data_IF_345036053644
#
_entry.id   IF_345036053644
#
_cell.length_a   1.000
_cell.length_b   1.000
_cell.length_c   1.000
_cell.angle_alpha   90.00
_cell.angle_beta   90.00
_cell.angle_gamma   90.00
#
_symmetry.space_group_name_H-M   'P 1'
#
loop_
_entity.id
_entity.type
_entity.pdbx_description
1 polymer ?
#
# COMPACT_ATOMS: atom_id res chain seq x y z
N UNK A 1 5.09 8.29 12.52
CA UNK A 1 5.62 7.98 11.37
C UNK A 1 7.19 7.37 11.49
N UNK A 2 7.66 7.32 12.80
CA UNK A 2 8.95 6.57 13.85
C UNK A 2 8.64 4.96 14.00
N UNK A 3 7.52 4.53 13.38
CA UNK A 3 7.72 2.90 13.77
C UNK A 3 7.87 2.30 12.92
N UNK A 4 8.37 2.58 11.56
CA UNK A 4 8.50 1.72 9.91
C UNK A 4 9.99 2.04 9.94
N UNK A 5 10.28 3.63 10.37
CA UNK A 5 11.46 3.98 9.84
C UNK A 5 13.10 2.95 10.24
N UNK A 6 13.38 2.77 9.19
CA UNK A 6 14.46 1.79 9.56
C UNK A 6 15.94 2.62 9.88
N UNK A 7 16.22 3.90 9.93
CA UNK A 7 16.64 4.64 10.61
C UNK A 7 15.89 6.13 10.53
N UNK A 8 17.10 7.05 11.59
CA UNK A 8 16.28 8.43 11.27
C UNK A 8 16.23 9.09 10.36
N UNK A 9 14.82 9.45 9.89
CA UNK A 9 14.93 10.56 8.30
C UNK A 9 14.44 9.64 7.54
N UNK A 10 14.16 8.06 7.70
CA UNK A 10 14.14 7.26 6.84
C UNK A 10 12.36 7.47 6.16
N UNK A 11 12.79 7.98 4.80
CA UNK A 11 11.31 8.13 3.53
C UNK A 11 11.21 7.28 2.98
N UNK A 12 12.50 6.68 2.59
CA UNK A 12 12.31 6.08 1.12
C UNK A 12 11.99 4.17 1.55
N UNK A 13 12.40 3.77 2.53
CA UNK A 13 12.13 2.10 2.74
C UNK A 13 10.71 1.85 2.33
N UNK A 14 10.32 0.94 1.86
CA UNK A 14 9.38 0.47 1.37
C UNK A 14 8.13 0.42 2.23
N UNK A 15 8.33 -0.05 3.93
CA UNK A 15 7.63 -0.05 4.56
C UNK A 15 6.91 1.43 5.35
N UNK A 16 7.81 2.31 5.16
CA UNK A 16 7.75 3.74 5.46
C UNK A 16 6.66 4.37 4.18
N UNK A 17 6.62 4.17 3.04
CA UNK A 17 6.23 4.26 2.12
C UNK A 17 4.14 3.79 2.13
N UNK A 18 4.61 2.38 2.57
CA UNK A 18 3.32 1.44 2.55
C UNK A 18 2.47 2.57 3.65
N UNK A 19 3.58 2.50 4.28
CA UNK A 19 2.48 3.49 5.91
C UNK A 19 1.74 4.59 5.38
N UNK A 20 2.76 5.36 5.07
CA UNK A 20 2.00 6.56 4.15
C UNK A 20 0.79 6.83 3.17
N UNK A 21 1.11 5.97 2.44
CA UNK A 21 0.21 5.63 1.40
C UNK A 21 -1.39 5.30 1.54
N UNK A 22 -1.20 4.14 3.16
CA UNK A 22 -1.91 3.78 3.90
C UNK A 22 -3.28 5.06 4.74
N UNK A 23 -2.24 6.21 5.23
CA UNK A 23 -2.84 6.92 5.63
C UNK A 23 -3.05 7.73 4.51
N UNK A 24 -2.59 8.06 3.48
CA UNK A 24 -3.42 9.04 2.71
C UNK A 24 -4.62 8.07 1.97
N UNK A 25 -4.71 7.10 1.83
CA UNK A 25 -5.85 6.35 0.83
C UNK A 25 -7.25 6.38 2.34
N UNK A 26 -6.58 6.10 3.45
CA UNK A 26 -7.77 6.60 4.48
C UNK A 26 -8.02 8.02 4.41
N UNK A 27 -7.34 8.92 4.56
CA UNK A 27 -7.70 10.58 4.36
C UNK A 27 -8.92 10.36 3.10
N UNK A 28 -8.42 9.81 1.98
CA UNK A 28 -8.93 9.99 0.75
C UNK A 28 -10.35 9.51 0.95
N UNK A 29 -10.59 8.23 1.41
CA UNK A 29 -11.52 7.52 1.95
C UNK A 29 -12.96 8.67 2.71
N UNK A 30 -12.17 9.50 3.84
CA UNK A 30 -13.19 10.33 4.59
C UNK A 30 -13.34 11.46 3.81
N UNK A 31 -12.48 11.67 2.69
CA UNK A 31 -13.19 12.58 1.82
C UNK A 31 -14.05 12.61 0.25
N UNK A 32 -14.30 11.33 0.32
CA UNK A 32 -15.15 11.01 -0.86
C UNK A 32 -16.78 10.97 -0.03
N UNK A 33 -17.13 10.18 1.24
CA UNK A 33 -17.87 10.10 2.14
C UNK A 33 -18.85 11.46 1.93
N UNK A 34 -17.88 12.69 1.33
CA UNK A 34 -18.58 14.32 1.86
C UNK A 34 -18.51 14.29 0.24
N UNK A 35 -17.43 14.29 -0.34
CA UNK A 35 -17.44 15.00 -1.90
C UNK A 35 -17.47 13.95 -3.06
N UNK A 36 -19.18 12.98 -2.95
CA UNK A 36 -18.85 11.81 -4.00
C UNK A 36 -19.24 12.06 -5.52
N UNK A 37 -19.24 13.04 -5.81
CA UNK A 37 -18.71 13.47 -7.42
C UNK A 37 -17.42 13.91 -7.59
N UNK A 38 -16.50 13.69 -6.86
CA UNK A 38 -15.13 14.49 -7.50
C UNK A 38 -14.78 12.87 -7.59
N UNK A 39 -14.88 12.59 -9.25
CA UNK A 39 -13.83 11.82 -10.12
C UNK A 39 -12.57 11.70 -10.05
N UNK A 40 -12.24 12.98 -10.24
CA UNK A 40 -10.37 13.56 -10.41
C UNK A 40 -9.85 12.73 -9.14
N UNK A 41 -10.24 12.90 -8.12
CA UNK A 41 -9.32 12.63 -6.89
C UNK A 41 -9.48 10.61 -6.86
N UNK A 42 -11.02 10.36 -7.05
CA UNK A 42 -10.94 8.55 -7.24
C UNK A 42 -10.29 8.42 -8.28
N UNK A 43 -10.04 8.65 -9.29
CA UNK A 43 -8.66 8.19 -10.42
C UNK A 43 -7.04 8.01 -9.09
N UNK A 44 -7.25 9.22 -8.70
CA UNK A 44 -5.56 9.52 -7.98
C UNK A 44 -5.78 8.32 -6.60
N UNK A 45 -7.08 8.09 -5.72
CA UNK A 45 -6.61 7.33 -4.93
C UNK A 45 -6.54 5.43 -5.51
N UNK A 46 -7.55 5.20 -6.92
CA UNK A 46 -7.03 3.73 -7.35
C UNK A 46 -5.62 3.65 -7.72
N UNK A 47 -4.68 4.79 -8.00
CA UNK A 47 -3.20 4.65 -8.56
C UNK A 47 -2.64 4.59 -7.23
N UNK A 48 -3.12 5.14 -5.92
CA UNK A 48 -2.09 4.90 -4.88
C UNK A 48 -2.68 3.58 -4.24
N UNK A 49 -3.51 3.01 -4.61
CA UNK A 49 -4.13 1.50 -3.99
C UNK A 49 -3.61 0.40 -4.82
N UNK A 50 -3.74 0.67 -6.13
CA UNK A 50 -2.09 0.05 -7.07
C UNK A 50 -0.75 -0.21 -6.81
N UNK A 51 -0.70 1.47 -6.35
CA UNK A 51 1.18 1.72 -6.17
C UNK A 51 1.32 1.11 -4.40
N UNK A 52 0.33 0.88 -3.64
CA UNK A 52 0.81 0.26 -2.80
C UNK A 52 0.51 -1.29 -2.34
N UNK A 53 -0.06 -2.11 -3.31
CA UNK A 53 -0.31 -2.99 -3.65
C UNK A 53 0.83 -3.55 -4.16
N UNK A 54 1.63 -3.04 -5.08
CA UNK A 54 2.84 -3.49 -6.04
C UNK A 54 4.04 -3.48 -5.08
N UNK A 55 4.00 -2.35 -3.96
CA UNK A 55 4.96 -2.20 -3.08
C UNK A 55 5.43 -3.36 -1.84
N UNK A 56 3.68 -3.92 -1.48
CA UNK A 56 3.56 -4.89 -0.82
C UNK A 56 3.99 -6.44 -1.37
N UNK A 57 3.19 -6.45 -2.69
CA UNK A 57 4.23 -7.82 -3.53
C UNK A 57 5.67 -7.79 -3.82
N UNK A 58 6.16 -6.67 -3.58
CA UNK A 58 7.26 -6.28 -3.56
C UNK A 58 8.13 -6.80 -2.64
N UNK A 59 7.96 -6.42 -1.41
CA UNK A 59 8.18 -6.39 0.05
C UNK A 59 8.10 -8.68 0.44
N UNK A 60 6.90 -8.73 0.19
CA UNK A 60 6.59 -10.20 0.31
C UNK A 60 7.51 -11.06 -0.31
N UNK A 61 8.05 -10.81 -1.70
CA UNK A 61 9.13 -11.24 -2.27
C UNK A 61 10.64 -11.24 -1.77
N UNK A 62 10.55 -10.34 -0.73
CA UNK A 62 12.68 -9.55 -0.63
C UNK A 62 12.13 -9.68 0.84
N UNK A 63 11.79 -9.65 1.53
CA UNK A 63 11.03 -9.99 2.84
C UNK A 63 9.85 -9.92 3.86
N UNK A 64 9.74 -11.60 3.37
CA UNK A 64 8.20 -11.89 4.16
C UNK A 64 7.85 -11.50 5.55
N UNK A 65 8.77 -12.00 6.55
CA UNK A 65 8.41 -11.41 8.10
C UNK A 65 8.06 -10.06 7.94
N UNK A 66 8.69 -9.17 7.19
CA UNK A 66 8.56 -7.41 7.47
C UNK A 66 6.86 -7.61 6.64
N UNK A 67 7.18 -8.17 5.50
CA UNK A 67 5.48 -8.38 4.92
C UNK A 67 4.96 -8.47 6.08
N UNK A 68 4.55 -9.73 6.44
CA UNK A 68 3.28 -9.85 7.95
C UNK A 68 3.59 -9.51 9.14
N UNK A 69 4.42 -8.40 8.93
CA UNK A 69 4.60 -8.26 10.27
C UNK A 69 3.85 -6.47 9.82
N UNK A 70 3.37 -5.58 8.88
CA UNK A 70 3.05 -4.81 8.17
C UNK A 70 1.38 -4.78 7.77
N UNK A 71 1.21 -5.69 7.13
CA UNK A 71 0.03 -6.17 7.17
C UNK A 71 -0.87 -6.52 8.34
N UNK A 72 -0.07 -7.36 9.14
CA UNK A 72 -1.22 -7.10 10.39
C UNK A 72 -1.61 -5.49 11.23
N UNK A 73 -0.35 -4.83 11.35
CA UNK A 73 -0.17 -3.65 12.09
C UNK A 73 -1.19 -2.83 11.22
N UNK A 74 -0.74 -2.37 10.60
CA UNK A 74 -1.90 -1.43 9.08
C UNK A 74 -3.10 -1.99 9.26
N UNK A 75 -3.54 -3.22 9.54
CA UNK A 75 -5.30 -3.73 9.18
C UNK A 75 -5.17 -4.39 7.53
N UNK A 76 -3.97 -4.12 6.65
CA UNK A 76 -4.14 -4.67 5.18
C UNK A 76 -4.74 -5.73 4.83
N UNK A 77 -5.36 -5.78 3.46
CA UNK A 77 -5.85 -7.18 2.86
C UNK A 77 -4.56 -7.84 2.53
N UNK A 78 -4.35 -9.23 2.83
CA UNK A 78 -2.76 -9.70 2.54
C UNK A 78 -3.29 -9.97 0.58
N UNK A 79 -2.08 -9.36 0.08
CA UNK A 79 -1.89 -9.59 -1.23
C UNK A 79 -2.22 -10.84 -1.94
N UNK A 80 -3.45 -11.05 -2.52
CA UNK A 80 -3.54 -12.68 -3.21
C UNK A 80 -2.40 -12.83 -4.65
N UNK A 81 -2.01 -13.81 -4.41
CA UNK A 81 -1.39 -14.00 -5.63
C UNK A 81 -2.20 -14.28 -6.78
N UNK A 82 -2.11 -13.15 -7.62
CA UNK A 82 -2.58 -13.62 -9.50
C UNK A 82 -1.66 -14.64 -9.49
N UNK A 83 -2.81 -15.81 -9.84
CA UNK A 83 -2.78 -17.14 -10.53
C UNK A 83 -1.40 -16.61 -12.05
N UNK A 84 -0.38 -17.06 -11.63
CA UNK A 84 1.04 -17.11 -12.81
C UNK A 84 0.45 -16.59 -14.18
N UNK A 85 0.91 -15.83 -14.77
CA UNK A 85 0.02 -15.92 -15.80
C UNK A 85 0.52 -17.30 -17.11
N UNK A 86 -0.25 -17.80 -17.64
CA UNK A 86 0.14 -18.95 -18.30
C UNK A 86 1.12 -18.23 -18.85
N UNK A 87 2.18 -19.33 -19.28
CA UNK A 87 3.35 -18.54 -19.98
C UNK A 87 3.18 -19.14 -21.25
N UNK A 88 2.99 -18.30 -21.85
CA UNK A 88 2.76 -17.64 -23.49
C UNK A 88 3.36 -18.86 -24.47
N UNK A 89 3.28 -20.24 -24.45
CA UNK A 89 3.77 -20.61 -25.41
C UNK A 89 4.82 -20.15 -26.54
#
# INVERSE_FOLDING_TARGET
MAAWARRPGDSGSTEVQVAILTVRINNLHRHFKKHTKDKHTRRGLEALTVQRRKLLQYMKRVDFPMYRRIVLTLGLQPVRDSKKPKLAR
#
